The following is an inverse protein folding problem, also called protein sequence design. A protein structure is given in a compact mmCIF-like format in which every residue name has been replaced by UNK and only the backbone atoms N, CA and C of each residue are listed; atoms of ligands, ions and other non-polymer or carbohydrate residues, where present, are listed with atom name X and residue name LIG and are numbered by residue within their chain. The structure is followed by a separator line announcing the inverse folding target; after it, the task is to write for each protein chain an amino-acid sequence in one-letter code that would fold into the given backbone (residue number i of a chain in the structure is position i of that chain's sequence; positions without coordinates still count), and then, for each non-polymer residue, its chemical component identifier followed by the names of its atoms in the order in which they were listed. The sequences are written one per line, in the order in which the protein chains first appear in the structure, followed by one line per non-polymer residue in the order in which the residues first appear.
data_IF_992517385753
#
_entry.id   IF_992517385753
#
_cell.length_a   1.000
_cell.length_b   1.000
_cell.length_c   1.000
_cell.angle_alpha   90.00
_cell.angle_beta   90.00
_cell.angle_gamma   90.00
#
_symmetry.space_group_name_H-M   'P 1'
#
loop_
_entity.id
_entity.type
_entity.pdbx_description
1 polymer ?
#
# COMPACT_ATOMS: atom_id res chain seq x y z
N UNK A 1 -48.43 31.19 -17.33
CA UNK A 1 -47.86 29.60 -17.01
C UNK A 1 -46.47 29.87 -17.10
N UNK A 2 -45.83 29.96 -15.99
CA UNK A 2 -44.32 29.72 -15.50
C UNK A 2 -43.99 28.52 -15.53
N UNK A 3 -42.47 28.28 -16.12
CA UNK A 3 -41.94 27.19 -16.30
C UNK A 3 -40.74 27.06 -14.91
N UNK A 4 -41.17 26.66 -14.05
CA UNK A 4 -39.82 26.59 -13.42
C UNK A 4 -38.64 25.31 -13.40
N UNK A 5 -37.74 25.72 -14.00
CA UNK A 5 -36.53 25.22 -14.08
C UNK A 5 -36.32 24.58 -12.85
N UNK A 6 -36.18 23.80 -12.54
CA UNK A 6 -35.14 23.35 -11.77
C UNK A 6 -33.87 23.10 -12.23
N UNK A 7 -33.17 23.47 -11.56
CA UNK A 7 -31.69 23.00 -11.85
C UNK A 7 -31.11 22.23 -10.97
N UNK A 8 -31.04 20.74 -11.34
CA UNK A 8 -30.38 20.08 -11.03
C UNK A 8 -29.59 19.80 -10.59
N UNK A 9 -28.47 20.72 -9.69
CA UNK A 9 -26.94 20.57 -9.58
C UNK A 9 -26.15 19.15 -9.48
N UNK A 10 -25.97 18.71 -10.32
CA UNK A 10 -24.97 17.72 -10.24
C UNK A 10 -23.52 18.18 -9.12
N UNK A 11 -23.88 17.70 -8.12
CA UNK A 11 -22.74 17.82 -7.29
C UNK A 11 -21.78 16.73 -7.67
N UNK A 12 -20.70 16.64 -7.85
CA UNK A 12 -19.59 16.05 -8.81
C UNK A 12 -18.58 16.01 -7.17
N UNK A 13 -19.15 16.32 -6.09
CA UNK A 13 -17.77 16.25 -4.91
C UNK A 13 -18.19 14.93 -4.59
N UNK A 14 -17.84 13.83 -5.09
CA UNK A 14 -17.60 12.63 -4.56
C UNK A 14 -16.63 11.41 -5.13
N UNK A 15 -15.93 11.40 -4.04
CA UNK A 15 -15.18 10.09 -3.88
C UNK A 15 -15.93 8.47 -5.05
N UNK A 16 -15.35 7.87 -5.42
CA UNK A 16 -15.89 6.62 -5.50
C UNK A 16 -16.60 6.16 -4.62
N UNK A 17 -17.91 5.51 -4.61
CA UNK A 17 -18.60 5.35 -3.42
C UNK A 17 -17.99 3.70 -2.78
N UNK A 18 -16.88 3.36 -2.98
CA UNK A 18 -16.16 2.10 -2.22
C UNK A 18 -14.77 2.55 -2.04
N UNK A 19 -14.71 3.94 -2.48
CA UNK A 19 -13.12 4.60 -1.55
C UNK A 19 -12.93 4.48 -0.14
N UNK A 20 -13.49 4.90 0.66
CA UNK A 20 -13.86 5.11 1.90
C UNK A 20 -13.60 3.49 2.56
N UNK A 21 -14.20 2.59 2.20
CA UNK A 21 -14.02 1.54 2.56
C UNK A 21 -12.79 0.45 1.85
N UNK A 22 -12.14 0.56 1.09
CA UNK A 22 -10.70 0.34 0.75
C UNK A 22 -9.91 1.50 1.27
N UNK A 23 -10.05 2.73 1.57
CA UNK A 23 -8.94 3.05 2.53
C UNK A 23 -8.96 2.13 4.08
N UNK A 24 -10.04 2.25 4.67
CA UNK A 24 -10.35 1.03 5.58
C UNK A 24 -9.23 -0.23 5.44
N UNK A 25 -9.41 -1.30 4.39
CA UNK A 25 -8.47 -1.89 4.37
C UNK A 25 -6.99 -1.73 4.07
N UNK A 26 -7.23 -0.74 3.20
CA UNK A 26 -5.50 -0.41 3.22
C UNK A 26 -5.15 -0.36 4.46
N UNK A 27 -5.71 0.24 5.57
CA UNK A 27 -5.03 1.01 6.72
C UNK A 27 -4.99 -0.37 7.30
N UNK A 28 -5.78 -1.36 7.89
CA UNK A 28 -5.64 -2.95 8.43
C UNK A 28 -4.73 -3.38 7.82
N UNK A 29 -4.95 -3.61 6.16
CA UNK A 29 -3.32 -4.24 5.36
C UNK A 29 -1.82 -3.74 6.03
N UNK A 30 -1.41 -2.46 6.08
CA UNK A 30 -0.41 -1.85 6.43
C UNK A 30 -0.37 -1.79 8.28
N UNK A 31 -1.05 -2.09 8.94
CA UNK A 31 -1.21 -2.30 10.59
C UNK A 31 -1.14 -3.76 10.90
N UNK A 32 -1.38 -4.27 10.05
CA UNK A 32 -0.40 -6.30 9.57
C UNK A 32 0.87 -6.32 9.33
N UNK A 33 0.96 -5.72 8.76
CA UNK A 33 2.77 -5.24 7.85
C UNK A 33 3.70 -5.49 9.94
N UNK A 34 2.99 -4.41 10.37
CA UNK A 34 3.77 -4.00 11.75
C UNK A 34 3.18 -5.01 12.67
N UNK A 35 2.51 -5.84 13.11
CA UNK A 35 1.89 -6.62 14.07
C UNK A 35 3.20 -7.54 14.25
N UNK A 36 4.16 -8.16 13.67
CA UNK A 36 4.30 -9.49 13.60
C UNK A 36 3.23 -10.78 13.01
N UNK A 37 2.27 -10.48 12.75
CA UNK A 37 1.12 -11.30 12.85
C UNK A 37 1.18 -12.23 11.57
N UNK A 38 0.67 -13.61 11.66
CA UNK A 38 0.55 -14.44 11.08
C UNK A 38 0.19 -13.46 9.53
N UNK A 39 1.20 -13.59 8.37
CA UNK A 39 0.73 -13.12 7.09
C UNK A 39 -0.61 -13.58 6.64
N UNK A 40 -1.00 -14.86 7.01
CA UNK A 40 -2.60 -15.25 6.38
C UNK A 40 -3.38 -14.26 6.47
N UNK A 41 -3.65 -13.44 7.50
CA UNK A 41 -4.54 -12.09 7.41
C UNK A 41 -4.50 -11.16 6.57
N UNK A 42 -2.92 -10.91 6.32
CA UNK A 42 -3.00 -10.07 5.03
C UNK A 42 -3.17 -10.77 3.49
N UNK A 43 -2.76 -11.82 3.09
CA UNK A 43 -3.14 -12.73 2.24
C UNK A 43 -5.02 -12.91 1.90
N UNK A 44 -5.64 -13.26 2.76
CA UNK A 44 -6.95 -13.28 2.80
C UNK A 44 -7.47 -11.68 2.18
N UNK A 45 -6.69 -10.59 2.79
CA UNK A 45 -7.23 -9.45 1.67
C UNK A 45 -7.10 -9.18 0.07
N UNK A 46 -6.28 -10.13 -0.09
CA UNK A 46 -5.55 -10.41 -1.34
C UNK A 46 -6.19 -11.59 -2.75
N UNK A 47 -6.63 -11.23 -3.59
CA UNK A 47 -7.15 -11.20 -4.60
C UNK A 47 -6.28 -11.95 -5.56
N UNK A 48 -6.75 -13.43 -5.71
CA UNK A 48 -6.19 -14.86 -6.22
C UNK A 48 -5.55 -14.07 -7.77
N UNK A 49 -6.01 -13.37 -8.34
CA UNK A 49 -5.40 -12.22 -9.49
C UNK A 49 -4.26 -11.49 -9.30
N UNK A 50 -3.27 -11.51 -7.83
CA UNK A 50 -2.88 -10.23 -7.55
C UNK A 50 -1.71 -10.15 -8.25
N UNK A 51 -1.30 -8.80 -9.17
CA UNK A 51 -0.19 -8.49 -9.67
C UNK A 51 0.79 -6.88 -8.96
N UNK A 52 1.62 -7.42 -8.05
CA UNK A 52 1.66 -6.83 -7.46
C UNK A 52 3.55 -6.27 -7.86
N UNK A 53 3.60 -4.76 -7.65
CA UNK A 53 5.49 -4.26 -8.07
C UNK A 53 6.11 -3.92 -6.87
N UNK A 54 7.24 -4.86 -6.19
CA UNK A 54 8.19 -4.70 -5.27
C UNK A 54 9.16 -3.28 -5.58
N UNK A 55 9.04 -2.78 -4.75
CA UNK A 55 10.37 -1.62 -5.10
C UNK A 55 11.92 -2.02 -5.82
N UNK A 56 11.87 -3.18 -5.71
CA UNK A 56 13.15 -4.00 -5.82
C UNK A 56 13.74 -4.05 -7.47
N UNK A 57 14.60 -3.06 -7.52
CA UNK A 57 15.01 -3.42 -9.06
C UNK A 57 14.86 -4.60 -9.84
N UNK A 58 14.30 -4.94 -11.33
CA UNK A 58 14.61 -5.89 -11.82
C UNK A 58 13.56 -7.43 -11.74
N UNK A 59 13.00 -6.94 -10.30
CA UNK A 59 12.20 -7.93 -9.74
C UNK A 59 11.13 -8.09 -10.85
N UNK A 60 10.40 -7.09 -11.43
CA UNK A 60 8.85 -7.25 -12.08
C UNK A 60 7.58 -7.51 -10.89
N UNK A 61 6.43 -7.63 -11.95
CA UNK A 61 5.32 -8.23 -10.92
C UNK A 61 5.61 -9.62 -10.37
N UNK A 62 5.03 -9.67 -9.51
CA UNK A 62 4.63 -10.94 -8.56
C UNK A 62 3.48 -11.42 -8.22
N UNK A 63 2.61 -12.34 -8.38
CA UNK A 63 1.45 -13.10 -7.61
C UNK A 63 1.17 -13.63 -6.48
N UNK A 64 0.13 -13.44 -6.18
CA UNK A 64 -0.27 -13.83 -4.33
C UNK A 64 0.69 -14.64 -3.71
N UNK A 65 1.23 -15.61 -4.43
CA UNK A 65 2.06 -17.01 -3.87
C UNK A 65 3.69 -16.02 -3.58
N UNK A 66 3.86 -15.64 -4.47
CA UNK A 66 5.82 -15.10 -3.72
C UNK A 66 5.32 -13.61 -3.65
N UNK A 67 4.35 -12.93 -3.41
CA UNK A 67 3.83 -11.72 -2.41
C UNK A 67 3.87 -12.12 -0.71
N UNK A 68 2.98 -13.28 -0.71
CA UNK A 68 3.40 -14.71 0.75
C UNK A 68 4.78 -14.21 1.21
N UNK A 69 5.76 -14.52 0.20
CA UNK A 69 6.89 -14.81 0.73
C UNK A 69 7.72 -13.47 0.89
N UNK A 70 7.46 -12.47 0.47
CA UNK A 70 7.56 -10.92 0.21
C UNK A 70 6.99 -10.03 1.72
N UNK A 71 6.03 -10.33 1.86
CA UNK A 71 5.55 -10.26 3.54
C UNK A 71 6.73 -10.92 4.52
N UNK A 72 6.49 -11.98 4.63
CA UNK A 72 7.17 -13.05 4.98
C UNK A 72 9.01 -12.25 5.42
N UNK A 73 9.67 -12.16 4.43
CA UNK A 73 11.00 -11.52 4.57
C UNK A 73 10.81 -10.06 5.16
N UNK A 74 10.07 -8.90 4.99
CA UNK A 74 9.98 -8.18 5.63
C UNK A 74 9.92 -8.59 6.89
N UNK A 75 8.64 -9.02 7.75
CA UNK A 75 8.37 -9.18 9.15
C UNK A 75 9.29 -10.05 9.43
N UNK A 76 10.13 -10.77 8.94
CA UNK A 76 11.39 -11.60 9.76
C UNK A 76 12.37 -10.49 9.80
N UNK A 77 12.75 -9.39 8.88
CA UNK A 77 14.11 -9.07 8.95
C UNK A 77 13.82 -7.70 9.70
N UNK A 78 12.51 -7.40 10.09
CA UNK A 78 12.17 -5.94 10.65
C UNK A 78 11.33 -6.17 11.74
N UNK A 79 11.39 -5.34 13.39
CA UNK A 79 10.97 -5.77 14.38
C UNK A 79 10.23 -3.67 14.70
N UNK A 80 9.04 -3.89 15.45
CA UNK A 80 8.65 -3.19 15.57
C UNK A 80 8.17 -1.88 14.44
N UNK A 81 7.57 -2.36 13.68
CA UNK A 81 7.31 -1.67 12.29
C UNK A 81 5.86 -1.17 12.34
N UNK A 82 5.75 0.20 12.31
CA UNK A 82 4.70 1.52 12.18
C UNK A 82 4.46 2.01 10.96
N UNK A 83 3.87 1.83 10.51
CA UNK A 83 3.16 2.84 9.14
C UNK A 83 2.50 4.55 9.45
N UNK A 84 3.08 5.27 9.35
CA UNK A 84 2.26 6.68 9.76
C UNK A 84 2.02 7.15 8.30
N UNK A 85 0.22 7.00 7.86
CA UNK A 85 0.08 7.53 6.76
C UNK A 85 0.18 9.24 6.84
N UNK A 86 0.80 9.86 5.85
CA UNK A 86 0.32 11.52 5.97
C UNK A 86 -0.96 11.71 5.08
N UNK A 87 -1.65 10.56 3.85
CA UNK A 87 -2.24 10.93 3.67
C UNK A 87 -2.83 9.47 2.64
N UNK A 88 -4.17 9.20 2.85
CA UNK A 88 -4.85 8.30 1.14
C UNK A 88 -5.36 9.45 0.30
N UNK A 89 -5.08 9.17 -0.95
CA UNK A 89 -5.47 10.13 -1.77
C UNK A 89 -6.41 8.87 -3.00
N UNK A 90 -7.81 9.27 -3.66
CA UNK A 90 -7.92 8.31 -4.63
C UNK A 90 -7.59 8.69 -5.94
N UNK A 91 -7.19 7.11 -6.32
CA UNK A 91 -6.96 6.43 -8.03
C UNK A 91 -7.64 7.02 -8.84
N UNK A 92 -7.56 7.01 -10.04
CA UNK A 92 -8.17 6.87 -11.22
C UNK A 92 -7.77 5.85 -12.18
N UNK A 93 -8.65 5.28 -13.00
CA UNK A 93 -8.46 5.03 -14.11
C UNK A 93 -8.00 5.10 -14.96
N UNK A 94 -6.68 4.47 -15.29
CA UNK A 94 -5.72 5.29 -15.96
C UNK A 94 -6.00 5.40 -18.12
N UNK A 95 -6.91 4.91 -18.23
CA UNK A 95 -7.95 4.96 -19.50
C UNK A 95 -8.87 5.71 -19.55
N UNK A 96 -9.49 6.12 -18.61
CA UNK A 96 -10.68 6.78 -18.77
C UNK A 96 -10.29 8.19 -17.53
N UNK A 97 -8.99 8.34 -16.77
CA UNK A 97 -9.59 9.28 -15.98
C UNK A 97 -10.62 9.71 -14.61
N UNK A 98 -11.08 8.88 -14.76
CA UNK A 98 -12.18 8.54 -13.59
C UNK A 98 -12.65 8.06 -12.48
N UNK A 99 -12.21 8.56 -11.19
CA UNK A 99 -12.40 7.55 -10.11
C UNK A 99 -12.77 6.03 -9.98
N UNK A 100 -11.57 5.32 -9.23
CA UNK A 100 -12.22 3.97 -9.67
C UNK A 100 -12.53 3.02 -8.36
N UNK A 101 -12.11 4.01 -6.99
CA UNK A 101 -11.99 3.41 -6.04
C UNK A 101 -10.60 2.66 -5.20
N UNK A 102 -9.77 3.12 -6.44
CA UNK A 102 -8.40 2.62 -6.12
C UNK A 102 -7.76 3.68 -4.83
N UNK A 103 -6.67 3.17 -4.21
CA UNK A 103 -6.05 4.43 -3.09
C UNK A 103 -4.85 4.18 -3.59
N UNK A 104 -4.13 5.38 -2.70
CA UNK A 104 -2.51 5.81 -3.21
C UNK A 104 -2.54 6.21 -1.78
N UNK A 105 -1.71 5.66 -1.13
CA UNK A 105 -0.42 5.69 0.13
C UNK A 105 0.04 6.39 0.16
N UNK A 106 0.70 7.42 0.87
CA UNK A 106 1.96 8.29 1.17
C UNK A 106 2.17 8.38 2.62
N UNK A 107 3.18 7.92 3.11
CA UNK A 107 3.40 7.77 4.79
C UNK A 107 5.00 7.23 4.51
N UNK A 108 5.27 7.06 6.06
CA UNK A 108 6.60 6.70 6.73
C UNK A 108 6.63 5.40 7.16
N UNK A 109 7.38 4.74 6.98
CA UNK A 109 7.66 3.60 7.79
C UNK A 109 8.86 3.36 8.61
N UNK A 110 8.47 3.20 9.87
CA UNK A 110 10.02 2.86 11.41
C UNK A 110 9.52 1.92 11.79
N UNK A 111 10.97 1.59 11.72
CA UNK A 111 10.99 0.12 12.69
C UNK A 111 12.62 -0.14 12.83
N UNK A 112 12.67 -1.46 13.46
CA UNK A 112 14.19 -1.56 13.84
C UNK A 112 14.53 -3.18 13.08
N UNK A 113 16.17 -2.88 12.07
CA UNK A 113 16.26 -3.99 11.91
C UNK A 113 16.92 -5.14 12.37
N UNK A 114 16.20 -6.60 12.61
CA UNK A 114 16.72 -7.33 13.36
C UNK A 114 17.98 -7.70 13.91
N UNK A 115 18.47 -8.05 12.64
CA UNK A 115 20.31 -8.46 12.50
C UNK A 115 21.08 -7.47 13.41
N UNK A 116 20.56 -6.25 12.82
CA UNK A 116 21.49 -4.80 13.14
C UNK A 116 21.31 -4.05 14.49
N UNK A 117 20.06 -4.71 14.84
CA UNK A 117 19.16 -3.78 15.85
C UNK A 117 19.08 -2.06 15.72
N UNK A 118 19.59 -1.77 14.06
CA UNK A 118 19.64 -0.33 13.68
C UNK A 118 18.21 -0.06 13.54
N UNK A 119 17.92 1.11 14.17
CA UNK A 119 16.81 1.72 13.81
C UNK A 119 16.19 2.44 12.48
N UNK A 120 15.24 2.66 11.59
CA UNK A 120 15.76 3.56 10.48
C UNK A 120 14.07 3.82 10.67
N UNK A 121 14.16 4.79 9.14
CA UNK A 121 12.38 5.57 8.91
C UNK A 121 12.85 5.64 7.48
N UNK A 122 11.83 5.55 6.76
CA UNK A 122 11.37 4.93 5.51
C UNK A 122 9.91 5.71 4.74
N UNK A 123 10.37 7.22 3.53
CA UNK A 123 9.36 7.37 2.95
C UNK A 123 8.91 6.72 2.15
N UNK A 124 7.37 6.07 2.16
CA UNK A 124 7.30 5.34 0.82
C UNK A 124 5.61 5.74 0.37
N UNK A 125 5.46 5.12 -1.12
CA UNK A 125 4.24 5.56 -1.70
C UNK A 125 3.55 4.08 -2.07
N UNK A 126 2.61 3.81 -2.17
CA UNK A 126 1.78 2.72 -2.24
C UNK A 126 0.78 2.80 -3.09
N UNK A 127 0.36 2.26 -4.12
CA UNK A 127 -0.50 1.76 -4.83
C UNK A 127 -1.38 0.74 -4.63
N UNK A 128 -2.68 0.78 -4.27
CA UNK A 128 -3.95 -0.44 -4.24
C UNK A 128 -4.81 -0.53 -5.42
N UNK A 129 -5.49 -1.21 -5.93
CA UNK A 129 -6.15 -1.28 -6.82
C UNK A 129 -7.12 -2.75 -6.30
N UNK A 130 -8.45 -2.92 -6.33
CA UNK A 130 -9.32 -3.35 -5.93
C UNK A 130 -9.87 -4.05 -6.97
N UNK A 131 -10.73 -5.18 -6.48
CA UNK A 131 -11.46 -6.35 -7.30
C UNK A 131 -12.39 -7.00 -6.46
N UNK A 132 -13.54 -6.90 -6.73
CA UNK A 132 -14.02 -8.44 -5.79
C UNK A 132 -14.30 -7.68 -4.07
N UNK A 133 -13.79 -6.73 -3.82
CA UNK A 133 -13.23 -6.13 -2.50
C UNK A 133 -12.10 -6.68 -1.90
N UNK A 134 -11.05 -6.97 -2.70
CA UNK A 134 -9.87 -7.86 -2.42
C UNK A 134 -9.11 -6.65 -3.31
N UNK A 135 -7.54 -6.80 -2.77
CA UNK A 135 -6.42 -6.06 -3.69
C UNK A 135 -6.12 -6.95 -4.53
N UNK A 136 -6.15 -6.55 -5.89
CA UNK A 136 -5.60 -6.84 -7.22
C UNK A 136 -4.35 -6.75 -7.47
N UNK A 137 -4.00 -5.39 -7.46
CA UNK A 137 -2.76 -4.65 -7.92
C UNK A 137 -2.37 -3.49 -7.12
N UNK A 138 -1.30 -3.75 -7.32
CA UNK A 138 -0.16 -2.94 -6.29
C UNK A 138 1.04 -2.74 -6.65
N UNK A 139 1.64 -1.73 -5.41
CA UNK A 139 3.17 -1.64 -5.89
C UNK A 139 3.64 -0.99 -4.56
N UNK A 140 4.76 -1.27 -4.68
CA UNK A 140 6.20 -0.23 -3.48
C UNK A 140 6.49 0.36 -4.69
N UNK A 141 6.92 1.73 -3.58
CA UNK A 141 7.65 2.71 -4.54
C UNK A 141 8.71 3.91 -3.26
N UNK A 142 10.11 2.99 -3.17
CA UNK A 142 10.43 3.93 -2.06
C UNK A 142 12.15 3.63 -2.80
N UNK A 143 13.13 4.21 -2.01
CA UNK A 143 14.40 4.21 -2.49
C UNK A 143 15.32 2.68 -1.73
N UNK A 144 14.90 1.62 -2.09
CA UNK A 144 15.02 -0.20 -1.97
C UNK A 144 16.54 -0.02 -1.58
N UNK A 145 17.49 0.66 -2.78
CA UNK A 145 18.52 0.65 -2.66
C UNK A 145 19.38 1.08 -1.37
N UNK A 146 18.99 2.96 -1.39
CA UNK A 146 19.45 3.20 -0.10
C UNK A 146 19.24 2.90 1.25
N UNK A 147 17.82 2.14 1.08
CA UNK A 147 17.47 1.67 2.24
C UNK A 147 17.95 0.52 3.16
N UNK A 148 18.57 -0.73 1.75
CA UNK A 148 19.31 -1.71 2.31
C UNK A 148 20.50 -1.22 2.95
N UNK A 149 21.05 -0.63 2.10
CA UNK A 149 22.71 0.19 2.16
C UNK A 149 22.82 0.92 4.09
N UNK A 150 21.70 1.41 4.09
CA UNK A 150 21.48 1.76 5.28
C UNK A 150 21.88 0.78 6.44
N UNK A 151 21.06 -0.14 6.49
CA UNK A 151 21.01 -1.60 7.64
C UNK A 151 22.24 -1.98 7.24
N UNK A 152 23.11 -2.02 6.55
CA UNK A 152 24.61 -3.09 6.36
C UNK A 152 25.13 -2.45 8.10
N UNK A 153 25.84 -3.37 8.68
CA UNK A 153 26.79 -2.97 9.96
C UNK A 153 27.66 -2.23 9.03
N UNK A 154 28.00 -1.60 10.46
CA UNK A 154 28.74 -0.31 10.53
C UNK A 154 30.17 -1.41 10.05
N UNK A 155 31.12 -0.87 9.36
CA UNK A 155 32.12 -1.11 9.57
C UNK A 155 33.02 -0.55 10.49
N UNK A 156 33.08 -1.66 11.53
CA UNK A 156 34.25 -0.53 12.84
C UNK A 156 36.17 -0.70 12.36
N UNK A 157 36.04 0.72 11.99
CA UNK A 157 37.31 1.36 12.11
C UNK A 157 38.19 1.05 12.88
#
# INVERSE_FOLDING_TARGET
MIFLFVLSSCSTDGNHPDFEANVEKVQTFLELQGSEADPQAQLDMIHEDLEWQPAFYGTGLIGKAEFGEYLIGWQDAMEDVVYTATNYLPGVNPETGILDGSVRSYGTWTGVHSETGKSWELSSYHTWDFKDGQIVYGGDYFDAGGFLASLAPSEEE
#
